data_IF_859857472349
#
_entry.id   IF_859857472349
#
_cell.length_a   1.000
_cell.length_b   1.000
_cell.length_c   1.000
_cell.angle_alpha   90.00
_cell.angle_beta   90.00
_cell.angle_gamma   90.00
#
_symmetry.space_group_name_H-M   'P 1'
#
loop_
_entity.id
_entity.type
_entity.pdbx_description
1 polymer ?
#
# COMPACT_ATOMS: atom_id res chain seq x y z
N UNK A 1 -6.20 1.32 -2.32
CA UNK A 1 -6.16 0.24 -1.00
C UNK A 1 -4.84 -0.16 -1.06
N UNK A 2 -4.94 -1.05 -0.31
CA UNK A 2 -3.51 -1.92 -0.33
C UNK A 2 -3.07 -3.20 0.41
N UNK A 3 -2.35 -3.80 0.10
CA UNK A 3 -2.25 -5.22 0.97
C UNK A 3 -1.00 -5.37 1.39
N UNK A 4 -0.76 -6.44 1.90
CA UNK A 4 0.67 -6.79 2.61
C UNK A 4 1.39 -7.64 1.52
N UNK A 5 1.33 -7.91 0.51
CA UNK A 5 2.41 -8.28 -0.57
C UNK A 5 3.06 -7.13 -1.49
N UNK A 6 2.36 -5.88 -1.02
CA UNK A 6 2.51 -4.26 -1.58
C UNK A 6 1.71 -4.09 -2.71
N UNK A 7 0.58 -4.67 -2.92
CA UNK A 7 0.33 -4.27 -4.54
C UNK A 7 -0.68 -2.90 -3.73
N UNK A 8 -1.19 -1.58 -4.45
CA UNK A 8 -1.62 -0.86 -4.19
C UNK A 8 -2.90 -0.95 -5.26
N UNK A 9 -3.90 -0.93 -5.16
CA UNK A 9 -5.26 -1.06 -5.81
C UNK A 9 -6.00 0.07 -6.19
N UNK A 10 -6.95 0.28 -7.05
CA UNK A 10 -7.60 1.24 -7.13
C UNK A 10 -9.14 0.59 -8.10
N UNK A 11 -10.39 0.93 -7.20
CA UNK A 11 -11.18 0.19 -7.80
C UNK A 11 -12.40 1.14 -7.91
N UNK A 12 -13.13 0.28 -9.15
CA UNK A 12 -14.62 1.37 -9.90
C UNK A 12 -15.43 1.53 -8.00
N UNK A 13 -16.12 3.03 -7.65
CA UNK A 13 -16.90 3.14 -6.95
C UNK A 13 -18.15 2.80 -6.49
N UNK A 14 -18.42 2.32 -7.61
CA UNK A 14 -20.31 1.97 -7.68
C UNK A 14 -20.39 0.23 -7.76
N UNK A 15 -19.36 -0.78 -8.25
CA UNK A 15 -19.37 -1.78 -8.30
C UNK A 15 -18.06 -2.62 -8.18
N UNK A 16 -17.10 -1.80 -7.34
CA UNK A 16 -15.44 -3.06 -6.99
C UNK A 16 -14.92 -3.31 -8.03
N UNK A 17 -15.27 -3.01 -9.12
CA UNK A 17 -14.39 -3.73 -10.14
C UNK A 17 -12.76 -2.59 -10.20
N UNK A 18 -11.61 -3.80 -10.20
CA UNK A 18 -10.20 -3.12 -10.33
C UNK A 18 -10.17 -2.66 -11.51
N UNK A 19 -9.03 -1.01 -11.30
CA UNK A 19 -8.87 -0.37 -12.60
C UNK A 19 -7.90 0.04 -12.61
N UNK A 20 -6.97 -0.36 -11.83
CA UNK A 20 -5.58 -0.21 -11.72
C UNK A 20 -5.39 -0.70 -10.77
N UNK A 21 -4.06 -1.02 -10.72
CA UNK A 21 -2.85 -2.16 -9.76
C UNK A 21 -1.39 -1.37 -9.70
N UNK A 22 -0.89 -1.45 -8.53
CA UNK A 22 0.67 -0.98 -8.44
C UNK A 22 1.59 -1.66 -7.42
N UNK A 23 2.64 -2.10 -7.67
CA UNK A 23 3.28 -2.80 -7.21
C UNK A 23 4.73 -1.97 -6.42
N UNK A 24 3.80 -1.74 -4.68
CA UNK A 24 4.95 -0.58 -3.96
C UNK A 24 6.39 -1.21 -3.85
N UNK A 25 6.46 -2.78 -4.24
CA UNK A 25 8.01 -3.39 -3.13
C UNK A 25 8.15 -3.70 -1.77
N UNK A 26 6.90 -3.01 -0.88
CA UNK A 26 6.62 -3.60 0.41
C UNK A 26 5.03 -3.28 0.63
N UNK A 27 4.85 -4.14 1.80
CA UNK A 27 3.29 -4.40 2.32
C UNK A 27 2.57 -2.95 3.19
N UNK A 28 1.50 -3.00 2.70
CA UNK A 28 0.98 -1.61 3.31
C UNK A 28 0.07 -1.88 4.53
N UNK A 29 0.37 -0.92 5.56
CA UNK A 29 -0.40 -1.21 7.37
C UNK A 29 -1.36 0.15 6.95
N UNK A 30 -1.12 1.17 6.64
CA UNK A 30 -1.42 2.16 6.72
C UNK A 30 -2.55 2.49 5.06
N UNK A 31 -3.84 3.56 5.78
CA UNK A 31 -4.06 3.92 4.25
C UNK A 31 -3.64 4.95 3.44
N UNK A 32 -4.41 5.15 2.28
CA UNK A 32 -4.22 6.39 1.39
C UNK A 32 -4.62 7.87 1.90
N UNK A 33 -3.64 8.74 1.78
CA UNK A 33 -4.27 10.27 2.06
C UNK A 33 -4.28 10.92 0.64
N UNK A 34 -5.41 11.37 0.22
CA UNK A 34 -5.45 12.53 -1.19
C UNK A 34 -5.44 13.97 -0.20
N UNK A 35 -4.37 14.65 -1.06
CA UNK A 35 -4.43 16.26 -0.64
C UNK A 35 -4.35 16.75 -2.16
N UNK A 36 -4.53 18.17 -1.98
CA UNK A 36 -3.98 18.82 -3.33
C UNK A 36 -2.78 20.12 -2.84
N UNK A 37 -1.77 20.36 -3.93
CA UNK A 37 -0.79 21.08 -3.75
C UNK A 37 -0.03 21.51 -5.27
N UNK A 38 -0.14 22.96 -4.96
CA UNK A 38 0.54 23.15 -6.63
C UNK A 38 -0.53 23.08 -7.75
N UNK A 39 -1.97 23.13 -7.24
CA UNK A 39 -2.77 22.88 -8.12
C UNK A 39 -3.58 21.39 -8.81
N UNK A 40 -2.21 20.57 -8.39
CA UNK A 40 -2.52 19.24 -8.23
C UNK A 40 -2.90 18.42 -7.31
N UNK A 41 -3.84 17.08 -7.58
CA UNK A 41 -4.27 16.21 -6.32
C UNK A 41 -3.03 15.18 -6.41
N UNK A 42 -2.96 14.74 -5.50
CA UNK A 42 -2.05 13.76 -5.27
C UNK A 42 -2.69 12.55 -3.98
N UNK A 43 -2.50 11.28 -4.54
CA UNK A 43 -2.70 10.22 -3.38
C UNK A 43 -1.74 9.77 -3.44
N UNK A 44 -1.05 9.51 -1.70
CA UNK A 44 -0.11 8.94 -1.23
C UNK A 44 -0.36 7.64 -0.23
N UNK A 45 0.48 6.94 -0.58
CA UNK A 45 0.51 5.62 0.46
C UNK A 45 1.67 5.71 1.19
N UNK A 46 1.45 5.07 2.34
CA UNK A 46 3.09 4.47 3.28
C UNK A 46 2.54 3.48 2.79
N UNK A 47 3.96 2.77 2.59
CA UNK A 47 4.86 1.44 2.47
C UNK A 47 5.51 1.04 3.54
N UNK A 48 5.32 -0.10 3.52
CA UNK A 48 6.48 -0.75 5.12
C UNK A 48 5.81 -1.48 5.59
N UNK A 49 6.43 -2.81 5.84
CA UNK A 49 6.02 -4.03 6.44
C UNK A 49 7.20 -4.05 7.68
N UNK A 50 7.16 -3.60 8.45
CA UNK A 50 7.85 -3.55 9.49
C UNK A 50 6.99 -4.01 11.02
N UNK A 51 8.18 -3.39 12.18
CA UNK A 51 7.78 -4.10 13.30
C UNK A 51 7.15 -5.08 13.95
N UNK A 52 5.75 -4.96 14.52
CA UNK A 52 5.18 -6.29 15.04
C UNK A 52 4.83 -7.47 13.53
N UNK A 53 4.59 -7.26 12.65
CA UNK A 53 4.33 -7.84 11.26
C UNK A 53 5.33 -8.90 10.93
N UNK A 54 6.82 -8.86 10.70
CA UNK A 54 7.90 -9.68 10.79
C UNK A 54 8.01 -9.96 12.03
N UNK A 55 8.24 -9.32 13.05
CA UNK A 55 9.01 -9.39 14.85
C UNK A 55 7.85 -10.87 15.21
N UNK A 56 6.85 -10.55 15.36
CA UNK A 56 5.77 -11.10 16.17
C UNK A 56 4.38 -11.82 15.61
N UNK A 57 4.17 -11.31 14.31
CA UNK A 57 3.01 -12.17 13.88
C UNK A 57 3.24 -13.54 13.05
N UNK A 58 4.75 -13.37 12.56
CA UNK A 58 5.28 -14.52 11.64
C UNK A 58 4.93 -15.88 12.43
N UNK A 59 5.33 -15.85 14.08
CA UNK A 59 5.19 -16.89 14.99
C UNK A 59 3.80 -17.80 14.82
N UNK A 60 2.75 -16.53 14.88
CA UNK A 60 1.24 -17.30 14.51
C UNK A 60 0.63 -17.11 12.95
N UNK A 61 1.29 -16.95 12.29
CA UNK A 61 1.05 -16.45 10.88
C UNK A 61 2.41 -17.24 10.15
N UNK A 62 3.04 -18.18 9.34
CA UNK A 62 4.26 -18.00 8.60
C UNK A 62 4.01 -17.40 7.49
N UNK A 63 2.96 -17.14 6.64
CA UNK A 63 2.91 -16.54 6.08
C UNK A 63 3.20 -15.06 5.86
N UNK A 64 3.96 -14.22 6.64
CA UNK A 64 3.66 -13.36 6.82
C UNK A 64 5.68 -12.87 6.60
N UNK A 65 6.48 -14.30 7.05
CA UNK A 65 7.74 -14.03 7.13
C UNK A 65 8.84 -13.94 5.55
N UNK A 66 8.13 -14.18 4.73
CA UNK A 66 8.78 -14.08 3.51
C UNK A 66 8.13 -12.69 2.84
N UNK A 67 6.81 -11.99 3.27
CA UNK A 67 6.65 -10.74 2.77
C UNK A 67 7.88 -9.65 2.77
N UNK A 68 7.88 -8.91 1.39
CA UNK A 68 8.73 -8.12 1.71
C UNK A 68 8.73 -6.69 2.19
N UNK A 69 9.78 -6.92 3.53
CA UNK A 69 9.81 -5.41 3.91
C UNK A 69 10.48 -4.89 3.16
N UNK A 70 10.46 -3.36 3.59
CA UNK A 70 11.09 -1.70 3.22
C UNK A 70 10.17 -0.83 3.59
N UNK A 71 10.17 0.42 3.27
CA UNK A 71 9.57 1.29 3.83
C UNK A 71 9.87 2.82 2.98
N UNK A 72 8.34 3.20 2.22
CA UNK A 72 8.59 4.46 1.09
C UNK A 72 7.53 5.16 1.57
N UNK A 73 7.17 6.18 0.92
CA UNK A 73 6.26 7.22 0.57
C UNK A 73 6.13 7.17 -0.76
N UNK A 74 4.82 6.75 -1.22
CA UNK A 74 4.53 6.68 -2.64
C UNK A 74 3.55 7.60 -2.96
N UNK A 75 3.83 8.66 -3.82
CA UNK A 75 2.84 9.55 -4.00
C UNK A 75 2.26 10.00 -5.78
N UNK A 76 1.08 9.24 -6.07
CA UNK A 76 0.63 9.02 -7.61
C UNK A 76 -0.11 10.83 -7.80
N UNK A 77 0.18 11.16 -9.08
CA UNK A 77 -0.72 12.12 -9.87
C UNK A 77 -0.67 12.05 -11.13
N UNK A 78 -2.27 12.66 -11.56
CA UNK A 78 -2.18 12.77 -13.29
C UNK A 78 -1.32 13.54 -13.78
N UNK A 79 -0.50 13.11 -15.37
CA UNK A 79 -0.21 14.00 -15.99
C UNK A 79 -0.32 15.68 -16.12
#
# INVERSE_FOLDING_TARGET
TGDMEGNIYAYDADDGKELWTFWAGSGLRGGPVSYRAGGKQYIVFPTGLGSHAPGFLAGAFPQIKDLPGGAALIAFTLP
#
